data_IF_686306259521
#
_entry.id   IF_686306259521
#
_cell.length_a   1.000
_cell.length_b   1.000
_cell.length_c   1.000
_cell.angle_alpha   90.00
_cell.angle_beta   90.00
_cell.angle_gamma   90.00
#
_symmetry.space_group_name_H-M   'P 1'
#
loop_
_entity.id
_entity.type
_entity.pdbx_description
1 polymer ?
#
# COMPACT_ATOMS: atom_id res chain seq x y z
N UNK A 1 15.34 7.98 -1.85
CA UNK A 1 14.67 6.55 -1.39
C UNK A 1 14.59 5.11 -1.85
N UNK A 2 14.04 4.68 -0.72
CA UNK A 2 14.34 2.51 -1.83
C UNK A 2 12.93 2.66 -3.18
N UNK A 3 13.54 1.32 -3.74
CA UNK A 3 12.44 1.21 -4.44
C UNK A 3 10.93 0.74 -4.22
N UNK A 4 9.86 0.90 -4.71
CA UNK A 4 9.10 0.59 -4.83
C UNK A 4 8.75 -0.82 -5.07
N UNK A 5 8.21 -1.53 -4.31
CA UNK A 5 8.36 -3.43 -4.72
C UNK A 5 8.30 -3.69 -5.95
N UNK A 6 6.76 -3.55 -6.12
CA UNK A 6 6.47 -4.24 -7.65
C UNK A 6 5.32 -2.89 -8.29
N UNK A 7 5.57 -3.25 -9.38
CA UNK A 7 4.14 -1.84 -10.35
C UNK A 7 3.91 -2.68 -10.96
N UNK A 8 2.70 -2.65 -11.41
CA UNK A 8 1.85 -3.26 -12.29
C UNK A 8 1.08 -2.19 -13.48
N UNK A 9 2.03 -2.38 -14.75
CA UNK A 9 1.32 -0.77 -15.96
C UNK A 9 0.05 -1.65 -16.49
N UNK A 10 -0.85 -0.85 -16.28
CA UNK A 10 -1.99 -1.30 -16.97
C UNK A 10 -2.67 -0.47 -17.90
N UNK A 11 -2.21 -1.05 -19.18
CA UNK A 11 -1.97 0.37 -20.11
C UNK A 11 -1.11 1.40 -19.94
N UNK A 12 -2.08 2.87 -19.67
CA UNK A 12 -1.24 4.03 -19.10
C UNK A 12 -1.71 4.18 -17.33
N UNK A 13 -2.49 3.19 -16.84
CA UNK A 13 -2.48 3.68 -15.28
C UNK A 13 -1.68 2.51 -14.78
N UNK A 14 -1.27 2.66 -13.04
CA UNK A 14 0.05 2.01 -12.56
C UNK A 14 -0.70 1.83 -11.26
N UNK A 15 -0.56 0.64 -10.86
CA UNK A 15 -0.80 0.16 -9.89
C UNK A 15 0.84 -0.07 -8.60
N UNK A 16 0.49 0.68 -7.72
CA UNK A 16 1.97 0.38 -6.87
C UNK A 16 1.59 -0.70 -5.44
N UNK A 17 2.52 -1.86 -5.25
CA UNK A 17 2.93 -2.49 -4.07
C UNK A 17 3.81 -2.73 -3.14
N UNK A 18 3.52 -2.15 -2.16
CA UNK A 18 4.64 -2.34 -1.22
C UNK A 18 4.70 -3.58 0.13
N UNK A 19 5.44 -4.07 -0.16
CA UNK A 19 5.19 -5.73 1.10
C UNK A 19 6.14 -5.48 2.39
N UNK A 20 5.49 -5.40 3.37
CA UNK A 20 5.72 -5.58 4.83
C UNK A 20 5.37 -6.42 5.13
N UNK A 21 6.67 -7.44 6.08
CA UNK A 21 6.18 -8.54 6.96
C UNK A 21 6.08 -7.98 8.49
N UNK A 22 5.37 -7.11 8.41
CA UNK A 22 4.90 -6.53 10.08
C UNK A 22 4.15 -7.54 10.60
N UNK A 23 4.56 -7.96 11.91
CA UNK A 23 3.33 -8.56 12.78
C UNK A 23 1.82 -8.12 12.77
N UNK A 24 1.86 -6.97 12.58
CA UNK A 24 0.63 -6.19 12.38
C UNK A 24 -0.01 -5.47 11.55
N UNK A 25 -1.11 -5.12 11.24
CA UNK A 25 -1.71 -4.56 9.77
C UNK A 25 -1.04 -3.50 9.75
N UNK A 26 -1.61 -2.40 11.37
CA UNK A 26 -1.14 -1.31 11.58
C UNK A 26 0.30 -0.87 11.59
N UNK A 27 1.17 -2.27 12.12
CA UNK A 27 2.76 -1.49 10.68
C UNK A 27 2.78 -1.95 9.69
N UNK A 28 2.33 -2.34 9.31
CA UNK A 28 2.30 -2.82 7.75
C UNK A 28 2.02 -1.67 6.99
N UNK A 29 0.60 -1.08 7.31
CA UNK A 29 0.19 0.31 6.82
C UNK A 29 1.60 1.82 6.84
N UNK A 30 1.34 1.51 8.02
CA UNK A 30 2.67 2.78 8.86
C UNK A 30 3.98 2.49 7.81
N UNK A 31 4.20 1.81 7.58
CA UNK A 31 5.90 1.70 7.05
C UNK A 31 5.68 1.63 5.55
N UNK A 32 4.28 1.16 4.72
CA UNK A 32 4.34 2.07 3.57
C UNK A 32 4.22 2.60 2.98
N UNK A 33 3.29 3.22 3.82
CA UNK A 33 2.23 4.69 3.14
C UNK A 33 3.37 5.45 2.57
N UNK A 34 4.25 5.92 3.81
CA UNK A 34 5.09 7.09 3.03
C UNK A 34 6.09 6.42 1.52
N UNK A 35 6.49 5.59 1.14
CA UNK A 35 7.07 4.73 0.01
C UNK A 35 5.81 4.91 -0.80
N UNK A 36 4.58 4.70 -0.78
CA UNK A 36 3.73 4.73 -1.52
C UNK A 36 3.47 5.81 -2.40
N UNK A 37 3.05 6.80 -1.34
CA UNK A 37 3.22 7.82 -1.57
C UNK A 37 4.24 9.33 -2.10
N UNK A 38 5.46 8.54 -1.88
CA UNK A 38 6.32 9.29 -2.17
C UNK A 38 6.79 8.67 -3.83
N UNK A 39 6.28 7.46 -4.21
CA UNK A 39 6.58 7.08 -5.38
C UNK A 39 5.52 7.90 -5.99
N UNK A 40 4.63 7.56 -5.91
CA UNK A 40 3.33 8.59 -6.75
C UNK A 40 3.33 10.21 -7.01
N UNK A 41 3.94 10.63 -6.06
CA UNK A 41 3.23 12.07 -5.81
C UNK A 41 5.07 12.94 -5.56
N UNK A 42 5.57 12.46 -5.58
CA UNK A 42 7.44 12.99 -5.79
C UNK A 42 7.47 13.69 -6.82
N UNK A 43 7.82 14.99 -7.56
CA UNK A 43 8.02 15.59 -8.68
C UNK A 43 9.04 14.76 -9.89
N UNK A 44 8.13 14.19 -10.42
CA UNK A 44 8.66 13.64 -11.61
C UNK A 44 8.07 11.81 -11.63
N UNK A 45 7.16 11.52 -10.25
CA UNK A 45 6.79 10.45 -10.27
C UNK A 45 5.35 10.21 -11.15
N UNK A 46 5.54 8.64 -10.79
CA UNK A 46 4.58 8.18 -11.51
C UNK A 46 2.83 8.45 -10.66
N UNK A 47 2.31 9.10 -11.18
CA UNK A 47 0.63 8.89 -10.54
C UNK A 47 0.09 7.10 -10.54
N UNK A 48 -0.20 6.81 -9.28
CA UNK A 48 -0.65 5.15 -9.37
C UNK A 48 -2.11 6.03 -8.96
N UNK A 49 -2.58 5.24 -10.23
CA UNK A 49 -4.34 4.67 -10.29
C UNK A 49 -4.79 3.61 -8.60
N UNK A 50 -3.81 2.90 -8.25
CA UNK A 50 -3.87 2.26 -6.76
C UNK A 50 -2.68 2.31 -6.03
N UNK A 51 -2.76 2.34 -5.08
CA UNK A 51 -1.73 1.74 -3.94
C UNK A 51 -2.15 0.89 -3.16
N UNK A 52 -1.27 -0.51 -3.04
CA UNK A 52 -1.80 -1.34 -2.27
C UNK A 52 -0.73 -1.67 -1.54
N UNK A 53 -0.85 -1.46 0.02
CA UNK A 53 -0.36 -2.37 1.04
C UNK A 53 0.18 -3.69 1.03
N UNK A 54 0.83 -4.25 1.05
CA UNK A 54 0.70 -5.68 1.51
C UNK A 54 1.41 -6.61 2.41
N UNK A 55 0.31 -7.12 2.73
CA UNK A 55 1.21 -7.96 4.59
C UNK A 55 0.71 -8.95 4.73
N UNK A 56 1.46 -9.77 5.96
CA UNK A 56 1.12 -11.14 6.09
C UNK A 56 -0.12 -11.66 6.89
N UNK A 57 -0.44 -10.45 7.60
CA UNK A 57 -1.68 -10.61 8.93
C UNK A 57 -2.77 -9.94 7.94
N UNK A 58 -4.06 -10.59 8.90
CA UNK A 58 -5.18 -10.32 8.54
C UNK A 58 -5.47 -8.74 9.02
N UNK A 59 -6.23 -7.64 8.15
CA UNK A 59 -6.27 -6.80 8.26
C UNK A 59 -7.46 -7.08 9.55
N UNK A 60 -6.85 -6.18 10.45
CA UNK A 60 -8.06 -5.53 11.98
C UNK A 60 -8.86 -5.06 11.95
N UNK A 61 -10.16 -4.46 12.68
CA UNK A 61 -11.03 -3.51 12.64
C UNK A 61 -10.90 -1.72 12.61
N UNK A 62 -9.62 -1.81 13.61
CA UNK A 62 -8.44 -0.29 13.58
C UNK A 62 -8.20 -0.39 12.46
N UNK A 63 -7.26 -1.17 11.43
CA UNK A 63 -6.85 -0.76 10.65
C UNK A 63 -7.93 -0.95 9.36
N UNK A 64 -8.84 -1.45 8.99
CA UNK A 64 -9.95 -1.01 8.14
C UNK A 64 -10.40 0.09 8.82
N UNK A 65 -10.98 0.81 9.75
CA UNK A 65 -11.40 2.34 10.07
C UNK A 65 -10.41 3.43 9.49
N UNK A 66 -8.71 2.88 9.69
CA UNK A 66 -7.73 3.77 9.88
C UNK A 66 -7.57 3.97 8.16
N UNK A 67 -7.76 2.43 6.75
CA UNK A 67 -7.59 2.71 5.18
C UNK A 67 -9.30 2.90 5.23
N UNK A 68 -10.34 3.46 5.80
CA UNK A 68 -11.65 4.20 5.34
C UNK A 68 -10.97 5.65 5.20
N UNK A 69 -10.85 6.14 6.88
CA UNK A 69 -10.39 7.46 7.05
C UNK A 69 -9.22 8.05 5.75
N UNK A 70 -8.48 7.16 5.40
CA UNK A 70 -7.64 7.26 4.38
C UNK A 70 -8.31 7.61 2.93
N UNK A 71 -8.87 7.07 2.62
CA UNK A 71 -9.79 6.87 1.48
C UNK A 71 -11.18 7.95 1.64
N UNK A 72 -11.48 8.21 2.65
CA UNK A 72 -12.83 9.29 2.76
C UNK A 72 -12.42 10.98 3.08
N UNK A 73 -11.22 10.31 3.75
CA UNK A 73 -10.82 12.19 4.09
C UNK A 73 -9.89 12.92 2.93
N UNK A 74 -8.94 11.79 1.98
CA UNK A 74 -8.39 12.47 1.50
C UNK A 74 -7.92 11.52 0.07
N UNK A 75 -9.35 10.73 -0.05
CA UNK A 75 -9.17 10.57 -1.50
C UNK A 75 -8.23 9.53 -2.03
N UNK A 76 -7.27 8.96 -1.00
CA UNK A 76 -6.13 7.98 -1.18
C UNK A 76 -6.86 6.53 -2.02
N UNK A 77 -6.77 6.38 -3.55
CA UNK A 77 -6.69 4.90 -3.66
C UNK A 77 -5.97 3.74 -3.21
N UNK A 78 -6.10 3.84 -1.38
CA UNK A 78 -4.85 2.93 -1.05
C UNK A 78 -6.13 1.53 -0.37
N UNK A 79 -5.42 0.31 -0.79
CA UNK A 79 -5.82 -1.18 -0.76
C UNK A 79 -4.67 -1.47 0.64
N UNK A 80 -5.30 -2.67 1.29
CA UNK A 80 -4.44 -3.67 2.41
C UNK A 80 -5.12 -5.05 1.05
N UNK A 81 -4.19 -5.73 1.08
CA UNK A 81 -3.59 -6.86 1.04
C UNK A 81 -3.03 -7.94 1.69
N UNK A 82 -3.97 -8.76 2.31
CA UNK A 82 -3.07 -10.06 3.18
C UNK A 82 -2.81 -10.90 2.17
N UNK A 83 -1.48 -11.04 1.70
CA UNK A 83 -0.99 -12.83 1.00
C UNK A 83 -0.19 -13.55 2.04
N UNK A 84 -0.84 -14.65 2.03
CA UNK A 84 0.00 -15.98 2.87
C UNK A 84 1.34 -16.62 1.74
N UNK A 85 2.63 -16.74 2.68
CA UNK A 85 3.77 -17.22 2.29
C UNK A 85 3.45 -18.61 2.42
N UNK A 86 3.22 -19.37 1.44
CA UNK A 86 3.53 -20.82 1.21
C UNK A 86 4.97 -21.44 1.62
N UNK A 87 5.10 -21.83 2.77
CA UNK A 87 6.44 -22.49 3.36
C UNK A 87 6.32 -22.42 4.52
N UNK A 88 5.85 -21.78 5.56
CA UNK A 88 5.99 -22.04 7.00
C UNK A 88 4.19 -22.49 7.67
#
# INVERSE_FOLDING_TARGET
GTLIDVVVRRGKRYWFFEIKTSSSPRACLREALGQLLEYSLWPGGQEAERLVVVGETQLDPDGAQYLRALRKRFHLPIDYRRVVRLGR
#
